data_IF_805125129958
#
_entry.id   IF_805125129958
#
_cell.length_a   1.000
_cell.length_b   1.000
_cell.length_c   1.000
_cell.angle_alpha   90.00
_cell.angle_beta   90.00
_cell.angle_gamma   90.00
#
_symmetry.space_group_name_H-M   'P 1'
#
loop_
_entity.id
_entity.type
_entity.pdbx_description
1 polymer ?
#
# COMPACT_ATOMS: atom_id res chain seq x y z
N UNK A 1 11.27 -12.84 8.49
CA UNK A 1 10.20 -11.44 7.68
C UNK A 1 9.27 -12.15 8.05
N UNK A 2 8.00 -11.67 8.98
CA UNK A 2 6.88 -12.04 9.40
C UNK A 2 5.49 -11.18 8.68
N UNK A 3 4.61 -11.97 8.17
CA UNK A 3 3.92 -11.98 7.38
C UNK A 3 2.64 -11.84 8.57
N UNK A 4 2.09 -10.57 9.00
CA UNK A 4 0.79 -10.67 9.64
C UNK A 4 -0.30 -10.33 9.06
N UNK A 5 -1.88 -11.06 8.88
CA UNK A 5 -2.37 -11.18 7.83
C UNK A 5 -3.26 -9.57 8.82
N UNK A 6 -3.77 -8.77 7.93
CA UNK A 6 -4.07 -7.61 8.67
C UNK A 6 -4.96 -6.73 7.87
N UNK A 7 -6.39 -6.66 7.49
CA UNK A 7 -7.02 -6.03 6.32
C UNK A 7 -7.93 -5.38 7.95
N UNK A 8 -7.92 -3.71 8.00
CA UNK A 8 -8.96 -3.59 8.55
C UNK A 8 -9.17 -1.78 7.55
N UNK A 9 -10.37 -1.65 7.79
CA UNK A 9 -10.59 -0.38 7.64
C UNK A 9 -10.07 0.89 7.86
N UNK A 10 -9.29 2.16 6.86
CA UNK A 10 -8.99 2.83 7.33
C UNK A 10 -9.17 4.14 6.14
N UNK A 11 -8.86 5.59 7.14
CA UNK A 11 -9.10 6.79 6.40
C UNK A 11 -7.85 7.01 5.39
N UNK A 12 -7.58 7.50 4.11
CA UNK A 12 -6.80 7.69 3.44
C UNK A 12 -6.53 9.14 3.81
N UNK A 13 -5.17 9.20 4.45
CA UNK A 13 -3.89 10.34 5.25
C UNK A 13 -3.97 11.33 3.71
N UNK A 14 -3.97 11.04 2.32
CA UNK A 14 -3.57 12.15 0.90
C UNK A 14 -4.94 12.37 0.91
N UNK A 15 -6.21 11.76 0.24
CA UNK A 15 -7.20 11.99 -0.25
C UNK A 15 -8.49 12.47 0.52
N UNK A 16 -8.50 11.88 1.48
CA UNK A 16 -9.86 11.51 2.62
C UNK A 16 -10.60 10.75 2.46
N UNK A 17 -10.44 10.01 1.42
CA UNK A 17 -11.47 8.83 1.21
C UNK A 17 -11.41 7.59 2.45
N UNK A 18 -12.77 6.93 2.73
CA UNK A 18 -12.94 5.64 3.42
C UNK A 18 -12.72 4.67 2.61
N UNK A 19 -12.15 3.57 3.15
CA UNK A 19 -11.10 2.71 2.73
C UNK A 19 -12.47 1.50 3.46
N UNK A 20 -13.04 0.76 2.97
CA UNK A 20 -13.12 -0.51 3.49
C UNK A 20 -12.40 -1.98 3.12
N UNK A 21 -12.81 -2.99 4.01
CA UNK A 21 -12.02 -4.11 3.65
C UNK A 21 -12.05 -5.12 2.34
N UNK A 22 -10.99 -5.56 1.93
CA UNK A 22 -11.36 -6.38 1.01
C UNK A 22 -12.01 -7.45 1.41
N UNK A 23 -13.24 -8.29 0.71
CA UNK A 23 -13.86 -9.43 1.15
C UNK A 23 -13.32 -10.73 -0.05
N UNK A 24 -12.38 -10.21 -0.68
CA UNK A 24 -11.43 -11.99 -1.24
C UNK A 24 -10.52 -12.05 -0.45
N UNK A 25 -10.56 -12.02 1.02
CA UNK A 25 -8.95 -12.64 1.51
C UNK A 25 -7.68 -11.57 1.33
N UNK A 26 -7.83 -11.23 0.25
CA UNK A 26 -6.64 -10.11 -0.05
C UNK A 26 -6.08 -9.29 0.78
N UNK A 27 -4.95 -9.06 0.98
CA UNK A 27 -4.58 -7.28 1.61
C UNK A 27 -4.26 -6.37 1.15
N UNK A 28 -4.58 -5.07 1.43
CA UNK A 28 -4.32 -3.77 0.99
C UNK A 28 -3.63 -2.99 2.09
N UNK A 29 -2.54 -2.08 1.83
CA UNK A 29 -2.61 -1.29 2.48
C UNK A 29 -2.23 0.72 1.73
N UNK A 30 -2.87 0.50 0.38
CA UNK A 30 -3.31 1.78 -0.24
C UNK A 30 -4.54 2.25 -0.27
N UNK A 31 -4.74 3.05 -0.38
CA UNK A 31 -5.78 3.58 -1.17
C UNK A 31 -6.04 3.24 -2.58
N UNK A 32 -7.55 2.65 -3.10
CA UNK A 32 -7.32 2.33 -4.23
C UNK A 32 -7.79 3.32 -5.58
N UNK A 33 -8.13 4.86 -4.37
CA UNK A 33 -8.42 5.87 -5.53
C UNK A 33 -7.17 6.60 -5.63
N UNK A 34 -6.53 6.73 -4.91
CA UNK A 34 -5.26 7.42 -4.91
C UNK A 34 -3.70 6.56 -4.81
N UNK A 35 -3.66 5.51 -4.74
CA UNK A 35 -2.52 4.56 -4.52
C UNK A 35 -1.62 4.95 -3.53
N UNK A 36 -1.92 6.25 -3.25
CA UNK A 36 -1.24 6.51 -1.81
C UNK A 36 -1.33 5.83 -0.64
N UNK A 37 -0.09 5.06 -0.13
CA UNK A 37 0.15 4.67 1.56
C UNK A 37 0.36 4.88 2.68
N UNK A 38 0.67 4.83 3.77
CA UNK A 38 1.61 5.13 4.67
C UNK A 38 2.18 3.85 5.66
N UNK A 39 3.57 4.73 5.76
CA UNK A 39 4.67 4.22 6.05
C UNK A 39 4.56 3.66 7.91
N UNK A 40 3.55 2.47 7.76
CA UNK A 40 3.70 1.58 9.19
C UNK A 40 4.27 0.25 9.81
N UNK A 41 4.52 -0.10 8.47
CA UNK A 41 5.24 -1.29 8.60
C UNK A 41 7.21 -0.93 8.48
N UNK A 42 7.71 -1.86 9.55
CA UNK A 42 9.25 -1.56 10.01
C UNK A 42 10.32 -2.76 9.28
N UNK A 43 9.21 -3.80 9.71
CA UNK A 43 10.25 -5.45 9.29
C UNK A 43 9.62 -6.14 8.27
N UNK A 44 7.93 -6.54 8.60
CA UNK A 44 7.08 -7.21 7.36
C UNK A 44 5.93 -6.71 7.50
N UNK A 45 4.90 -6.91 6.39
CA UNK A 45 3.66 -6.35 6.15
C UNK A 45 2.77 -6.71 7.74
N UNK A 46 2.22 -5.83 7.68
CA UNK A 46 1.39 -5.76 8.98
C UNK A 46 1.85 -5.98 10.42
N UNK A 47 3.46 -5.42 10.40
CA UNK A 47 3.67 -5.50 11.50
C UNK A 47 3.35 -3.96 12.35
N UNK A 48 2.99 -3.69 11.66
CA UNK A 48 2.45 -1.89 12.36
C UNK A 48 3.71 -0.82 13.12
N UNK A 49 5.12 -1.49 12.83
CA UNK A 49 6.37 -0.96 14.19
C UNK A 49 6.86 -0.20 13.37
N UNK A 50 6.70 0.98 12.73
CA UNK A 50 7.53 1.76 11.90
C UNK A 50 7.38 2.99 12.97
N UNK A 51 7.94 3.87 12.61
CA UNK A 51 8.31 5.41 13.61
C UNK A 51 8.26 6.09 12.94
N UNK A 52 8.25 5.96 11.77
CA UNK A 52 8.68 6.67 10.20
C UNK A 52 7.12 7.44 9.97
N UNK A 53 6.06 6.85 10.05
CA UNK A 53 4.61 7.41 10.12
C UNK A 53 4.23 8.33 9.00
N UNK A 54 4.72 8.27 7.72
CA UNK A 54 5.08 9.12 6.92
C UNK A 54 4.11 8.78 5.82
N UNK A 55 3.63 9.51 4.77
CA UNK A 55 2.72 9.01 3.37
C UNK A 55 3.66 8.50 2.50
N UNK A 56 3.55 7.19 2.03
CA UNK A 56 4.60 6.87 0.67
C UNK A 56 3.46 7.12 -0.60
N UNK A 57 4.24 7.45 -1.33
CA UNK A 57 4.03 7.98 -2.36
C UNK A 57 3.98 7.12 -3.98
N UNK A 58 2.82 6.45 -4.24
CA UNK A 58 2.73 5.69 -5.54
C UNK A 58 4.08 6.30 -6.74
N UNK A 59 5.11 5.61 -7.03
CA UNK A 59 6.11 6.06 -8.18
C UNK A 59 6.19 5.39 -9.94
N UNK A 60 5.18 4.35 -9.47
CA UNK A 60 5.09 3.66 -10.61
C UNK A 60 4.11 1.80 -10.59
N UNK A 61 4.70 1.31 -11.43
CA UNK A 61 4.09 -0.19 -11.61
C UNK A 61 5.33 -0.84 -11.62
N UNK A 62 5.38 -2.29 -11.19
CA UNK A 62 6.49 -3.06 -11.96
C UNK A 62 5.69 -4.54 -11.69
N UNK A 63 5.52 -5.60 -13.15
CA UNK A 63 5.43 -6.53 -12.91
C UNK A 63 6.14 -8.14 -12.82
N UNK A 64 5.61 -8.70 -11.82
CA UNK A 64 6.38 -9.35 -11.11
C UNK A 64 5.56 -11.21 -11.60
N UNK A 65 6.51 -12.05 -12.20
CA UNK A 65 5.85 -13.03 -13.13
C UNK A 65 4.81 -14.17 -12.04
N UNK A 66 5.21 -14.07 -10.90
CA UNK A 66 4.44 -14.77 -9.26
C UNK A 66 3.84 -14.25 -9.26
N UNK A 67 3.76 -12.47 -8.83
CA UNK A 67 2.57 -11.99 -8.08
C UNK A 67 1.48 -10.64 -8.66
N UNK A 68 1.83 -10.64 -10.09
CA UNK A 68 1.18 -10.10 -11.16
C UNK A 68 1.58 -8.88 -11.06
N UNK A 69 0.87 -7.59 -11.43
CA UNK A 69 1.06 -6.18 -10.91
C UNK A 69 1.17 -5.63 -9.60
N UNK A 70 2.55 -4.98 -9.60
CA UNK A 70 2.85 -4.35 -8.16
C UNK A 70 3.16 -2.76 -7.85
N UNK A 71 2.50 -2.40 -7.23
CA UNK A 71 2.52 -0.67 -7.24
C UNK A 71 4.14 -0.48 -6.53
N UNK A 72 4.90 0.51 -7.05
CA UNK A 72 6.21 0.82 -6.39
C UNK A 72 5.64 1.91 -5.20
N UNK A 73 5.79 2.01 -3.93
CA UNK A 73 5.82 2.63 -2.81
C UNK A 73 6.66 3.58 -2.73
N UNK A 74 7.07 4.61 -2.58
CA UNK A 74 8.33 5.27 -1.70
C UNK A 74 7.76 6.05 -0.92
N UNK A 75 8.42 5.91 0.20
CA UNK A 75 8.10 7.17 2.00
C UNK A 75 8.71 8.62 1.45
N UNK A 76 8.05 9.22 1.64
CA UNK A 76 8.25 10.95 1.60
C UNK A 76 9.07 11.14 2.40
N UNK A 77 9.60 10.76 3.76
CA UNK A 77 10.37 11.23 4.90
C UNK A 77 11.74 10.58 4.54
N UNK A 78 11.67 9.06 4.79
CA UNK A 78 12.18 8.39 4.68
C UNK A 78 13.54 7.79 3.47
N UNK A 79 12.79 7.62 2.36
CA UNK A 79 12.84 7.35 1.15
C UNK A 79 12.97 6.06 1.00
N UNK A 80 12.38 5.20 1.66
CA UNK A 80 12.43 3.66 2.02
C UNK A 80 11.32 3.30 0.22
N UNK A 81 11.77 2.56 -0.13
CA UNK A 81 10.98 2.15 -1.47
C UNK A 81 10.20 0.39 -1.22
N UNK A 82 8.69 0.12 -1.41
CA UNK A 82 8.36 -0.54 -0.85
C UNK A 82 7.06 -1.33 -2.36
N UNK A 83 7.29 -2.66 -3.12
CA UNK A 83 6.29 -3.04 -3.67
C UNK A 83 5.17 -3.19 -3.13
N UNK A 84 4.02 -3.38 -3.52
CA UNK A 84 2.68 -3.69 -2.78
C UNK A 84 1.78 -3.92 -4.07
N UNK A 85 1.12 -5.42 -3.82
CA UNK A 85 0.09 -6.44 -4.98
C UNK A 85 -0.63 -5.66 -4.96
N UNK A 86 -1.01 -5.00 -6.33
CA UNK A 86 -2.52 -4.52 -7.03
C UNK A 86 -3.59 -5.02 -6.52
N UNK A 87 -4.32 -4.34 -5.76
CA UNK A 87 -5.94 -4.79 -5.66
C UNK A 87 -7.15 -4.87 -6.99
N UNK A 88 -7.94 -5.74 -6.88
CA UNK A 88 -8.90 -5.62 -7.85
C UNK A 88 -9.56 -4.73 -8.70
N UNK A 89 -9.94 -3.79 -7.04
CA UNK A 89 -10.63 -2.17 -7.56
C UNK A 89 -9.32 -1.15 -7.29
N UNK A 90 -8.45 -1.26 -7.77
CA UNK A 90 -7.26 -0.47 -7.97
C UNK A 90 -7.29 0.55 -8.89
N UNK A 91 -7.54 1.85 -8.78
CA UNK A 91 -7.46 2.69 -9.94
C UNK A 91 -6.07 2.44 -10.63
N UNK A 92 -5.43 2.15 -11.42
CA UNK A 92 -4.47 2.14 -12.33
C UNK A 92 -4.27 3.54 -13.02
N UNK A 93 -4.95 4.17 -13.81
CA UNK A 93 -4.94 5.11 -14.37
C UNK A 93 -4.66 6.10 -13.76
N UNK A 94 -4.23 6.60 -12.03
CA UNK A 94 -3.86 7.67 -11.74
C UNK A 94 -2.40 7.42 -11.58
N UNK A 95 -1.59 6.87 -12.37
CA UNK A 95 -0.59 6.56 -12.27
C UNK A 95 -0.29 7.27 -14.00
N UNK A 96 0.42 8.30 -13.77
CA UNK A 96 1.05 9.07 -15.23
C UNK A 96 2.69 8.54 -15.38
#
# INVERSE_FOLDING_TARGET
MVFIARQEPFDCEHCGEHIEPLINGSYRNHCPKCLWSKHVDRNGPGDRRSECLSLMKPTGVDYRKKKGWMIVHLCTKCGKEIPNITACDDDLSVLK
#
